data_IF_612866572285
#
_entry.id   IF_612866572285
#
_cell.length_a   1.000
_cell.length_b   1.000
_cell.length_c   1.000
_cell.angle_alpha   90.00
_cell.angle_beta   90.00
_cell.angle_gamma   90.00
#
_symmetry.space_group_name_H-M   'P 1'
#
loop_
_entity.id
_entity.type
_entity.pdbx_description
1 polymer ?
#
# COMPACT_ATOMS: atom_id res chain seq x y z
N UNK A 1 -21.21 -13.31 12.68
CA UNK A 1 -21.44 -12.27 10.87
C UNK A 1 -20.56 -10.85 10.90
N UNK A 2 -20.74 -10.05 12.04
CA UNK A 2 -20.24 -8.62 12.29
C UNK A 2 -19.04 -8.58 12.68
N UNK A 3 -18.53 -9.22 12.27
CA UNK A 3 -16.66 -9.26 12.56
C UNK A 3 -15.91 -9.17 11.18
N UNK A 4 -16.71 -9.56 9.84
CA UNK A 4 -15.94 -9.46 8.57
C UNK A 4 -16.67 -8.22 7.54
N UNK A 5 -17.64 -7.07 8.50
CA UNK A 5 -17.96 -6.19 7.90
C UNK A 5 -17.27 -5.06 7.82
N UNK A 6 -16.41 -4.79 8.75
CA UNK A 6 -15.66 -3.66 8.35
C UNK A 6 -14.06 -3.94 7.68
N UNK A 7 -13.67 -5.51 7.35
CA UNK A 7 -12.79 -6.20 6.39
C UNK A 7 -13.67 -5.41 5.13
N UNK A 8 -14.48 -6.60 4.80
CA UNK A 8 -15.42 -6.29 3.49
C UNK A 8 -16.34 -4.33 2.87
N UNK A 9 -16.46 -4.09 4.28
CA UNK A 9 -16.41 -2.39 3.72
C UNK A 9 -15.21 -1.61 3.35
N UNK A 10 -13.88 -1.88 4.16
CA UNK A 10 -12.36 -1.66 3.84
C UNK A 10 -12.54 -2.08 2.60
N UNK A 11 -12.19 -2.93 1.86
CA UNK A 11 -12.20 -3.73 1.33
C UNK A 11 -12.56 -3.09 -0.18
N UNK A 12 -14.44 -2.65 -0.15
CA UNK A 12 -15.13 -2.02 -0.85
C UNK A 12 -14.34 -0.88 -1.25
N UNK A 13 -14.30 0.10 -0.03
CA UNK A 13 -13.49 1.16 -0.43
C UNK A 13 -11.87 1.30 -1.21
N UNK A 14 -11.56 0.77 -0.86
CA UNK A 14 -10.35 0.68 -1.46
C UNK A 14 -10.45 0.11 -3.28
N UNK A 15 -10.94 -1.15 -3.44
CA UNK A 15 -11.59 -1.29 -4.68
C UNK A 15 -12.11 -0.02 -5.39
N UNK A 16 -12.92 0.38 -4.70
CA UNK A 16 -14.24 1.67 -5.50
C UNK A 16 -13.29 2.81 -5.44
N UNK A 17 -12.08 3.14 -5.05
CA UNK A 17 -11.13 4.28 -4.82
C UNK A 17 -10.01 3.88 -6.09
N UNK A 18 -9.78 2.52 -6.17
CA UNK A 18 -8.12 2.11 -7.46
C UNK A 18 -9.64 1.66 -8.71
N UNK A 19 -10.75 1.87 -8.69
CA UNK A 19 -12.21 1.54 -10.26
C UNK A 19 -12.25 3.13 -10.33
N UNK A 20 -11.92 3.85 -9.18
CA UNK A 20 -12.27 5.75 -9.64
C UNK A 20 -11.11 6.34 -10.24
N UNK A 21 -9.94 6.09 -9.65
CA UNK A 21 -8.69 6.41 -10.14
C UNK A 21 -8.36 5.81 -11.98
N UNK A 22 -8.64 4.61 -12.09
CA UNK A 22 -8.73 3.84 -13.85
C UNK A 22 -9.73 4.35 -14.47
N UNK A 23 -11.00 4.60 -13.81
CA UNK A 23 -11.80 5.38 -15.15
C UNK A 23 -12.19 6.73 -15.13
N UNK A 24 -11.18 7.45 -14.62
CA UNK A 24 -11.34 8.96 -13.88
C UNK A 24 -9.87 9.53 -14.99
N UNK A 25 -9.12 8.33 -14.30
CA UNK A 25 -7.75 9.23 -15.17
C UNK A 25 -6.98 7.97 -16.15
N UNK A 26 -7.54 6.54 -16.90
CA UNK A 26 -7.00 5.85 -17.14
C UNK A 26 -6.29 5.16 -16.93
N UNK A 27 -5.44 5.53 -15.28
CA UNK A 27 -4.54 4.79 -14.52
C UNK A 27 -4.51 3.83 -13.66
N UNK A 28 -3.80 3.04 -13.83
CA UNK A 28 -3.79 1.82 -12.80
C UNK A 28 -3.47 2.31 -11.40
N UNK A 29 -4.01 2.56 -10.34
CA UNK A 29 -3.28 2.70 -9.03
C UNK A 29 -2.37 1.85 -8.32
N UNK A 30 -1.04 2.53 -7.92
CA UNK A 30 -0.17 2.01 -8.05
C UNK A 30 0.61 3.31 -6.89
N UNK A 31 0.98 2.66 -5.37
CA UNK A 31 1.05 4.01 -4.40
C UNK A 31 2.69 4.32 -5.05
N UNK A 32 3.75 3.71 -5.09
CA UNK A 32 5.08 3.76 -5.79
C UNK A 32 5.25 4.45 -6.84
N UNK A 33 4.28 4.45 -7.70
CA UNK A 33 4.31 5.05 -9.13
C UNK A 33 3.75 6.36 -9.12
N UNK A 34 2.75 6.47 -8.22
CA UNK A 34 1.87 7.92 -7.78
C UNK A 34 3.20 8.65 -7.69
N UNK A 35 3.81 8.26 -6.18
CA UNK A 35 4.34 8.64 -5.11
C UNK A 35 5.84 9.51 -6.47
N UNK A 36 6.35 8.47 -7.37
CA UNK A 36 7.36 7.91 -7.61
C UNK A 36 7.17 9.53 -8.97
N UNK A 37 6.27 9.40 -9.51
CA UNK A 37 5.64 10.51 -10.48
C UNK A 37 5.48 11.72 -9.87
N UNK A 38 4.81 11.62 -8.62
CA UNK A 38 5.15 13.55 -8.10
C UNK A 38 6.70 13.71 -7.81
N UNK A 39 7.64 12.82 -7.77
CA UNK A 39 8.53 13.09 -6.92
C UNK A 39 9.39 13.95 -8.39
N UNK A 40 8.91 13.71 -9.43
CA UNK A 40 8.97 13.71 -11.33
C UNK A 40 8.88 15.30 -11.84
N UNK A 41 7.82 15.53 -10.68
CA UNK A 41 7.06 16.53 -11.28
C UNK A 41 5.97 16.35 -12.27
N UNK A 42 5.48 14.91 -13.04
CA UNK A 42 4.60 14.34 -14.19
C UNK A 42 3.45 14.46 -13.32
N UNK A 43 2.16 15.35 -13.84
CA UNK A 43 0.48 14.58 -13.48
C UNK A 43 0.64 15.60 -11.96
N UNK A 44 1.38 16.32 -11.32
CA UNK A 44 1.43 16.86 -10.03
C UNK A 44 0.04 17.06 -9.35
N UNK A 45 -0.98 17.76 -9.98
CA UNK A 45 -1.85 17.98 -9.69
C UNK A 45 -3.08 16.49 -8.90
N UNK A 46 -2.92 15.72 -10.37
CA UNK A 46 -4.01 14.05 -9.75
C UNK A 46 -3.14 13.49 -8.43
N UNK A 47 -1.58 13.26 -8.98
CA UNK A 47 -0.94 12.68 -7.85
C UNK A 47 -0.80 12.96 -6.45
N UNK A 48 -0.43 14.73 -6.02
CA UNK A 48 -0.77 15.26 -5.05
C UNK A 48 -1.98 15.22 -4.81
N UNK A 49 -3.27 15.13 -5.39
CA UNK A 49 -4.53 14.78 -4.78
C UNK A 49 -4.82 13.50 -3.80
N UNK A 50 -4.39 12.36 -5.07
CA UNK A 50 -4.38 11.40 -4.41
C UNK A 50 -3.56 11.22 -3.32
N UNK A 51 -1.91 11.46 -2.85
CA UNK A 51 -0.91 11.54 -1.94
C UNK A 51 -1.96 11.91 -0.90
N UNK A 52 -2.20 13.36 -0.91
CA UNK A 52 -3.14 14.08 -0.28
C UNK A 52 -4.30 13.15 0.32
N UNK A 53 -4.91 12.80 -0.23
CA UNK A 53 -6.48 11.53 0.15
C UNK A 53 -6.36 11.34 0.62
N UNK A 54 -4.61 10.00 0.68
CA UNK A 54 -4.08 8.70 1.31
C UNK A 54 -3.87 9.71 3.13
N UNK A 55 -3.03 11.15 3.01
CA UNK A 55 -2.53 11.38 4.29
C UNK A 55 -3.80 11.90 4.94
N UNK A 56 -4.82 12.22 4.82
CA UNK A 56 -6.08 12.39 4.93
C UNK A 56 -7.04 11.59 5.59
N UNK A 57 -6.87 10.20 5.24
CA UNK A 57 -7.66 9.14 5.96
C UNK A 57 -7.69 9.38 7.42
N UNK A 58 -6.54 9.09 7.97
CA UNK A 58 -6.06 8.85 9.32
C UNK A 58 -6.95 10.10 10.35
N UNK A 59 -6.42 11.47 9.52
CA UNK A 59 -7.40 13.08 9.98
C UNK A 59 -8.24 12.48 10.02
N UNK A 60 -9.80 11.97 8.26
CA UNK A 60 -10.76 11.85 8.37
C UNK A 60 -11.42 10.76 9.64
N UNK A 61 -10.52 9.93 10.15
CA UNK A 61 -10.67 9.19 11.01
C UNK A 61 -10.50 9.24 12.26
N UNK A 62 -9.51 10.16 12.42
CA UNK A 62 -9.67 10.99 14.40
C UNK A 62 -11.15 11.87 14.28
N UNK A 63 -11.35 12.48 13.05
CA UNK A 63 -12.70 13.32 13.03
C UNK A 63 -14.35 12.62 13.62
N UNK A 64 -14.39 11.14 13.17
CA UNK A 64 -15.52 10.77 12.76
C UNK A 64 -15.28 9.70 14.30
N UNK A 65 -14.22 9.13 14.39
CA UNK A 65 -14.26 8.48 15.69
C UNK A 65 -13.26 8.85 16.75
N UNK A 66 -13.72 10.34 17.14
CA UNK A 66 -13.16 11.22 17.99
C UNK A 66 -11.12 10.53 18.71
N UNK A 67 -10.96 10.15 17.94
CA UNK A 67 -9.62 9.23 18.84
C UNK A 67 -8.71 8.95 17.44
N UNK A 68 -7.67 8.94 17.49
CA UNK A 68 -6.36 8.59 16.66
C UNK A 68 -6.57 6.87 16.44
N UNK A 69 -6.04 6.16 15.40
CA UNK A 69 -6.12 5.08 15.59
C UNK A 69 -4.75 4.37 16.51
N UNK A 70 -5.31 2.76 17.04
CA UNK A 70 -3.88 2.68 17.58
C UNK A 70 -2.94 2.25 17.00
N UNK A 71 -1.63 2.57 16.78
CA UNK A 71 -0.52 2.00 16.20
C UNK A 71 0.59 1.73 17.30
N UNK A 72 0.29 0.39 17.23
CA UNK A 72 1.89 -0.18 17.86
C UNK A 72 2.92 -0.33 17.29
N UNK A 73 4.16 0.36 17.28
CA UNK A 73 5.13 0.38 16.79
C UNK A 73 6.05 -0.63 17.67
N UNK A 74 6.06 -1.38 17.61
CA UNK A 74 7.07 -2.12 18.53
C UNK A 74 8.80 -2.46 17.74
N UNK A 75 8.88 -1.84 16.95
CA UNK A 75 10.03 -1.40 16.14
C UNK A 75 11.03 -0.12 16.49
N UNK A 76 12.15 -0.26 16.43
CA UNK A 76 13.27 0.57 16.35
C UNK A 76 13.00 1.81 15.17
N UNK A 77 13.10 3.03 15.12
CA UNK A 77 13.69 3.87 14.44
C UNK A 77 14.81 3.08 13.28
N UNK A 78 16.15 2.37 13.93
CA UNK A 78 17.05 2.05 13.04
C UNK A 78 16.31 1.02 11.70
N UNK A 79 15.76 0.02 12.41
CA UNK A 79 14.35 -1.02 11.35
C UNK A 79 13.68 -0.41 10.39
N UNK A 80 13.19 0.60 11.42
CA UNK A 80 11.88 0.94 9.94
C UNK A 80 12.76 2.20 8.93
N UNK A 81 13.53 2.55 8.94
CA UNK A 81 14.66 3.28 8.25
C UNK A 81 14.62 2.24 6.68
N UNK A 82 15.66 1.67 7.47
CA UNK A 82 15.72 0.34 6.86
C UNK A 82 14.96 -0.13 5.65
N UNK A 83 13.94 -0.97 6.07
CA UNK A 83 12.84 -1.42 5.88
C UNK A 83 11.93 -0.54 5.20
N UNK A 84 11.73 0.86 5.11
CA UNK A 84 11.13 1.72 4.09
C UNK A 84 12.08 1.91 3.19
N UNK A 85 13.80 2.22 3.32
CA UNK A 85 14.22 2.20 1.80
C UNK A 85 14.44 0.89 0.77
N UNK A 86 14.68 -0.46 1.77
CA UNK A 86 14.33 -1.67 1.21
C UNK A 86 13.26 -1.73 0.39
N UNK A 87 11.89 -1.50 0.67
CA UNK A 87 10.68 -1.60 0.01
C UNK A 87 10.75 -0.67 -0.90
N UNK A 88 11.72 0.20 -0.45
CA UNK A 88 11.20 1.69 -1.68
C UNK A 88 12.25 1.54 -2.91
N UNK A 89 13.43 0.44 -2.65
CA UNK A 89 14.06 -0.10 -3.33
C UNK A 89 13.71 -0.96 -4.46
N UNK A 90 13.03 -2.17 -3.12
CA UNK A 90 12.36 -3.25 -3.46
C UNK A 90 11.47 -2.99 -4.73
N UNK A 91 10.01 -1.96 -4.57
CA UNK A 91 8.84 -1.33 -5.12
C UNK A 91 9.69 -1.08 -6.96
N UNK A 92 10.51 -0.08 -6.61
CA UNK A 92 11.07 0.43 -7.87
C UNK A 92 12.22 -1.14 -8.76
N UNK A 93 12.75 -1.89 -8.28
CA UNK A 93 13.28 -2.92 -9.29
C UNK A 93 11.74 -3.96 -9.71
N UNK A 94 10.89 -3.95 -9.04
CA UNK A 94 9.44 -4.92 -9.04
C UNK A 94 9.29 -4.07 -10.20
N UNK A 95 9.11 -2.86 -10.71
CA UNK A 95 8.17 -2.10 -11.72
C UNK A 95 6.97 -1.61 -11.09
N UNK A 96 6.75 -1.97 -9.73
CA UNK A 96 5.32 -1.70 -8.91
C UNK A 96 5.29 -2.35 -7.16
N UNK A 97 4.37 -1.86 -6.91
CA UNK A 97 4.02 -1.94 -5.34
C UNK A 97 2.87 -3.05 -4.97
N UNK A 98 2.96 -3.39 -3.64
CA UNK A 98 1.89 -4.69 -3.25
C UNK A 98 0.21 -4.21 -3.65
N UNK A 99 0.00 -2.82 -3.89
CA UNK A 99 -0.92 -1.74 -4.29
C UNK A 99 -1.43 -2.18 -5.09
N UNK A 100 -0.56 -2.12 -6.07
CA UNK A 100 -0.52 -2.19 -8.04
C UNK A 100 -1.05 -3.27 -8.28
N UNK A 101 0.34 -4.53 -7.70
CA UNK A 101 0.32 -5.55 -8.29
C UNK A 101 -0.93 -6.39 -7.95
N UNK A 102 -1.16 -6.30 -6.46
CA UNK A 102 -1.96 -6.63 -5.54
C UNK A 102 -3.32 -6.58 -5.92
N UNK A 103 -3.81 -5.25 -5.68
CA UNK A 103 -5.37 -4.83 -5.81
C UNK A 103 -5.78 -4.92 -7.36
N UNK A 104 -5.11 -4.07 -8.17
CA UNK A 104 -5.92 -4.25 -9.54
C UNK A 104 -4.82 -5.15 -10.41
N UNK A 105 -3.77 -5.32 -10.27
CA UNK A 105 -3.06 -6.88 -11.13
C UNK A 105 -3.33 -8.01 -11.01
N UNK A 106 -3.74 -8.52 -9.66
CA UNK A 106 -4.49 -9.58 -9.07
C UNK A 106 -6.16 -9.52 -9.99
N UNK A 107 -6.82 -8.65 -9.50
CA UNK A 107 -8.06 -8.68 -10.03
C UNK A 107 -8.34 -8.61 -11.68
N UNK A 108 -7.38 -8.11 -12.33
CA UNK A 108 -6.53 -8.45 -13.71
C UNK A 108 -6.38 -9.45 -13.63
N UNK A 109 -6.06 -10.56 -13.36
CA UNK A 109 -5.49 -12.10 -13.43
C UNK A 109 -4.42 -12.11 -14.02
N UNK A 110 -3.37 -10.89 -13.85
CA UNK A 110 -2.20 -10.93 -14.72
C UNK A 110 -0.98 -11.91 -13.94
N UNK A 111 -0.61 -12.53 -14.55
CA UNK A 111 0.26 -14.00 -14.70
C UNK A 111 1.42 -12.85 -13.48
N UNK A 112 2.40 -11.89 -14.62
CA UNK A 112 3.28 -10.88 -14.36
C UNK A 112 2.99 -10.31 -12.40
N UNK A 113 1.89 -9.68 -11.55
CA UNK A 113 1.37 -9.53 -10.61
C UNK A 113 1.42 -10.95 -9.33
N UNK A 114 0.85 -11.83 -10.58
CA UNK A 114 0.54 -13.32 -9.42
C UNK A 114 1.75 -13.42 -9.04
N UNK A 115 3.17 -13.54 -9.56
CA UNK A 115 4.21 -13.81 -9.69
C UNK A 115 5.43 -12.90 -8.40
N UNK A 116 5.09 -11.26 -8.94
CA UNK A 116 5.36 -10.71 -8.08
C UNK A 116 4.67 -10.22 -6.57
N UNK A 117 3.52 -10.80 -6.60
CA UNK A 117 2.42 -10.80 -5.67
C UNK A 117 3.07 -11.83 -4.50
N UNK A 118 3.52 -12.73 -5.30
CA UNK A 118 3.93 -14.31 -4.59
C UNK A 118 5.21 -13.94 -4.10
N UNK A 119 6.23 -13.37 -4.53
CA UNK A 119 7.64 -13.02 -3.82
C UNK A 119 7.26 -12.24 -3.22
N UNK A 120 6.97 -10.55 -3.04
CA UNK A 120 6.38 -10.15 -2.00
C UNK A 120 6.16 -10.60 -0.79
N UNK A 121 4.95 -11.67 -0.85
CA UNK A 121 4.41 -12.09 0.13
C UNK A 121 5.16 -13.25 0.75
N UNK A 122 6.44 -13.65 0.53
CA UNK A 122 7.25 -15.16 0.73
C UNK A 122 8.57 -14.52 1.38
N UNK A 123 9.04 -12.80 1.06
CA UNK A 123 10.15 -12.36 0.92
C UNK A 123 9.72 -11.89 2.46
N UNK A 124 7.75 -11.05 2.91
CA UNK A 124 7.84 -10.71 3.99
C UNK A 124 7.47 -11.68 5.40
N UNK A 125 7.38 -12.85 4.74
CA UNK A 125 6.90 -14.15 5.68
C UNK A 125 8.25 -14.36 6.16
N UNK A 126 9.42 -14.72 4.96
CA UNK A 126 10.42 -15.12 5.54
C UNK A 126 11.50 -14.15 6.51
N UNK A 127 11.18 -12.63 6.42
CA UNK A 127 11.52 -11.59 7.15
C UNK A 127 11.19 -12.23 8.65
N UNK A 128 9.97 -12.14 8.69
CA UNK A 128 9.09 -12.09 10.06
C UNK A 128 9.60 -13.42 10.36
N UNK A 129 9.94 -14.39 10.12
CA UNK A 129 10.11 -15.63 10.37
C UNK A 129 12.05 -15.55 10.91
N UNK A 130 12.44 -14.89 10.14
CA UNK A 130 14.56 -14.40 10.62
C UNK A 130 13.96 -13.53 11.29
N UNK A 131 13.34 -12.44 11.90
CA UNK A 131 13.33 -11.45 13.18
C UNK A 131 12.41 -11.70 14.57
N UNK A 132 11.71 -12.88 14.34
CA UNK A 132 11.08 -13.26 15.22
C UNK A 132 11.47 -14.87 16.14
N UNK A 133 12.72 -15.34 14.68
CA UNK A 133 13.07 -16.38 15.31
C UNK A 133 13.68 -16.63 17.08
N UNK A 134 13.20 -17.66 17.93
CA UNK A 134 14.01 -17.61 19.38
C UNK A 134 15.47 -17.43 19.38
N UNK A 135 16.03 -16.90 18.59
CA UNK A 135 17.49 -16.89 18.83
C UNK A 135 18.19 -15.84 17.84
N UNK A 136 17.51 -14.44 18.14
CA UNK A 136 17.75 -13.03 17.58
C UNK A 136 17.00 -12.05 18.59
#
# INVERSE_FOLDING_TARGET
MSAYLPSLAGGMLIGASAVMLLLLNGRIAGISGIVGHLAQGVGLATNLAFVLGLLLGPLAYLLFFGGWPQVEITAGWPLIITAGLLVGFGSRMGSGCTSGHGVLGLARLSPRSMVAVATFLMAGVVAVAVLRSPGV
#
